data_IF_740136658076
#
_entry.id   IF_740136658076
#
_cell.length_a   1.000
_cell.length_b   1.000
_cell.length_c   1.000
_cell.angle_alpha   90.00
_cell.angle_beta   90.00
_cell.angle_gamma   90.00
#
_symmetry.space_group_name_H-M   'P 1'
#
loop_
_entity.id
_entity.type
_entity.pdbx_description
1 polymer ?
#
# COMPACT_ATOMS: atom_id res chain seq x y z
N UNK A 1 -2.98 -6.73 -29.22
CA UNK A 1 -2.19 -5.25 -28.51
C UNK A 1 -1.64 -4.80 -29.45
N UNK A 2 -1.81 -3.36 -29.89
CA UNK A 2 -1.49 -2.63 -31.36
C UNK A 2 -0.04 -1.95 -30.53
N UNK A 3 0.90 -2.16 -30.91
CA UNK A 3 2.53 -1.67 -30.96
C UNK A 3 2.05 -0.64 -30.11
N UNK A 4 3.35 -0.32 -29.64
CA UNK A 4 3.47 1.30 -28.98
C UNK A 4 4.13 2.16 -30.33
N UNK A 5 3.63 3.63 -30.43
CA UNK A 5 4.20 3.67 -31.31
C UNK A 5 5.78 3.83 -31.36
N UNK A 6 6.54 4.42 -32.30
CA UNK A 6 7.73 4.15 -31.78
C UNK A 6 8.83 5.71 -31.61
N UNK A 7 8.78 5.67 -29.79
CA UNK A 7 9.07 6.23 -28.95
C UNK A 7 10.89 6.40 -29.07
N UNK A 8 11.38 7.63 -29.74
CA UNK A 8 12.40 7.65 -29.80
C UNK A 8 13.28 8.60 -28.28
N UNK A 9 14.33 7.18 -27.68
CA UNK A 9 14.65 7.41 -26.52
C UNK A 9 16.19 7.50 -26.69
N UNK A 10 16.94 7.63 -25.85
CA UNK A 10 18.64 7.58 -25.77
C UNK A 10 18.42 6.26 -25.63
N UNK A 11 19.71 5.32 -26.24
CA UNK A 11 20.15 3.98 -26.58
C UNK A 11 20.47 3.77 -25.10
N UNK A 12 21.30 4.66 -24.06
CA UNK A 12 21.57 3.62 -23.01
C UNK A 12 20.10 3.80 -22.11
N UNK A 13 18.85 4.40 -22.60
CA UNK A 13 17.47 4.71 -21.83
C UNK A 13 17.36 3.17 -22.07
N UNK A 14 16.99 2.78 -23.49
CA UNK A 14 16.47 1.77 -23.94
C UNK A 14 16.81 0.81 -23.48
N UNK A 15 18.02 0.01 -23.42
CA UNK A 15 19.00 -0.49 -22.76
C UNK A 15 18.86 -0.97 -21.57
N UNK A 16 18.63 -0.10 -20.37
CA UNK A 16 18.19 0.08 -19.08
C UNK A 16 16.31 -0.49 -19.50
N UNK A 17 16.15 0.09 -19.60
CA UNK A 17 14.41 -0.52 -19.79
C UNK A 17 14.60 -2.10 -19.69
N UNK A 18 15.33 -2.61 -21.51
CA UNK A 18 15.39 -3.79 -21.75
C UNK A 18 15.95 -4.76 -20.86
N UNK A 19 16.91 -4.45 -20.57
CA UNK A 19 17.06 -5.43 -19.70
C UNK A 19 16.44 -5.66 -18.28
N UNK A 20 15.90 -4.34 -17.43
CA UNK A 20 14.84 -4.37 -16.43
C UNK A 20 13.72 -5.39 -17.05
N UNK A 21 13.48 -4.98 -18.19
CA UNK A 21 12.11 -5.79 -18.46
C UNK A 21 12.54 -7.35 -18.56
N UNK A 22 13.10 -7.75 -19.00
CA UNK A 22 14.19 -9.38 -18.83
C UNK A 22 13.95 -9.66 -17.74
N UNK A 23 14.75 -9.27 -16.72
CA UNK A 23 15.00 -9.06 -15.39
C UNK A 23 14.05 -9.30 -14.45
N UNK A 24 13.23 -8.92 -14.56
CA UNK A 24 11.39 -8.62 -14.23
C UNK A 24 10.73 -9.71 -14.49
N UNK A 25 10.60 -10.22 -15.87
CA UNK A 25 10.00 -11.53 -15.71
C UNK A 25 10.98 -12.89 -15.57
N UNK A 26 12.11 -12.73 -15.25
CA UNK A 26 12.97 -14.06 -14.74
C UNK A 26 12.59 -13.78 -13.31
N UNK A 27 12.81 -12.91 -12.45
CA UNK A 27 12.83 -12.83 -11.09
C UNK A 27 10.94 -12.37 -10.76
N UNK A 28 10.59 -14.09 -11.06
CA UNK A 28 9.10 -14.04 -10.45
C UNK A 28 9.05 -13.07 -9.02
N UNK A 29 7.50 -12.50 -9.25
CA UNK A 29 7.30 -11.56 -8.15
C UNK A 29 6.16 -12.66 -7.85
N UNK A 30 5.51 -12.02 -6.74
CA UNK A 30 4.37 -12.65 -6.01
C UNK A 30 3.37 -11.35 -5.51
N UNK A 31 2.15 -11.22 -5.89
CA UNK A 31 1.43 -10.65 -5.78
C UNK A 31 0.28 -11.04 -4.49
N UNK A 32 0.81 -10.67 -3.30
CA UNK A 32 -0.20 -11.35 -2.18
C UNK A 32 -1.75 -10.54 -2.29
N UNK A 33 -2.91 -11.41 -2.14
CA UNK A 33 -4.06 -10.40 -2.31
C UNK A 33 -5.17 -10.99 -1.54
N UNK A 34 -5.23 -10.14 -0.47
CA UNK A 34 -6.02 -10.32 1.06
C UNK A 34 -7.72 -10.29 0.59
N UNK A 35 -8.20 -11.22 -0.17
CA UNK A 35 -9.22 -11.02 -0.77
C UNK A 35 -9.29 -10.57 -2.15
N UNK A 36 -9.91 -11.14 -3.31
CA UNK A 36 -10.21 -10.60 -4.54
C UNK A 36 -11.50 -9.40 -4.76
N UNK A 37 -11.52 -8.55 -6.09
CA UNK A 37 -12.97 -8.04 -6.22
C UNK A 37 -13.36 -7.13 -5.26
N UNK A 38 -12.69 -5.87 -4.77
CA UNK A 38 -13.56 -4.96 -3.80
C UNK A 38 -14.22 -4.33 -4.47
N UNK A 39 -15.68 -4.60 -4.08
CA UNK A 39 -16.66 -3.91 -5.04
C UNK A 39 -17.16 -4.29 -6.11
N UNK A 40 -16.98 -4.95 -6.41
CA UNK A 40 -16.64 -5.37 -7.87
C UNK A 40 -16.35 -4.25 -8.92
N UNK A 41 -14.90 -3.98 -8.35
CA UNK A 41 -14.06 -3.27 -8.85
C UNK A 41 -13.56 -4.20 -10.00
N UNK A 42 -14.00 -3.80 -11.43
CA UNK A 42 -13.11 -5.03 -12.75
C UNK A 42 -11.71 -5.26 -12.52
N UNK A 43 -10.49 -3.88 -12.34
CA UNK A 43 -9.34 -3.85 -12.12
C UNK A 43 -8.67 -4.88 -10.61
N UNK A 44 -9.62 -4.79 -10.05
CA UNK A 44 -9.59 -5.62 -8.89
C UNK A 44 -9.36 -7.38 -9.22
N UNK A 45 -9.35 -7.63 -10.16
CA UNK A 45 -9.65 -8.94 -10.83
C UNK A 45 -8.90 -9.18 -12.14
N UNK A 46 -7.45 -9.75 -12.01
CA UNK A 46 -6.52 -9.91 -13.45
C UNK A 46 -6.69 -11.30 -13.69
N UNK A 47 -7.27 -11.91 -14.95
CA UNK A 47 -6.93 -12.81 -15.18
C UNK A 47 -5.10 -13.95 -15.01
N UNK A 48 -4.60 -14.60 -14.34
CA UNK A 48 -3.47 -15.21 -14.12
C UNK A 48 -3.10 -15.17 -15.15
N UNK A 49 -3.32 -15.96 -16.40
CA UNK A 49 -3.20 -16.43 -17.60
C UNK A 49 -2.51 -14.56 -18.86
N UNK A 50 -2.81 -13.99 -18.23
CA UNK A 50 -2.33 -12.46 -18.15
C UNK A 50 -0.98 -11.91 -17.64
N UNK A 51 -1.01 -12.65 -15.86
CA UNK A 51 0.06 -11.88 -15.53
C UNK A 51 1.16 -12.71 -15.67
N UNK A 52 1.19 -14.36 -15.58
CA UNK A 52 1.65 -15.77 -15.20
C UNK A 52 3.26 -15.01 -16.31
N UNK A 53 2.56 -14.68 -17.95
CA UNK A 53 3.86 -14.18 -18.88
C UNK A 53 4.79 -13.20 -18.73
N UNK A 54 3.83 -12.15 -17.51
CA UNK A 54 4.95 -11.19 -17.47
C UNK A 54 5.67 -11.54 -16.36
N UNK A 55 5.64 -12.52 -15.86
CA UNK A 55 6.31 -12.92 -14.49
C UNK A 55 5.52 -12.40 -12.87
N UNK A 56 4.48 -12.08 -13.24
CA UNK A 56 3.82 -11.52 -12.00
C UNK A 56 2.55 -12.56 -11.74
N UNK A 57 2.78 -13.72 -10.46
CA UNK A 57 1.90 -14.53 -9.82
C UNK A 57 1.38 -13.78 -8.45
N UNK A 58 -0.22 -14.48 -8.57
CA UNK A 58 -0.86 -14.25 -7.24
C UNK A 58 -0.79 -15.10 -6.32
N UNK A 59 -0.53 -14.66 -4.92
CA UNK A 59 -0.88 -15.44 -4.28
C UNK A 59 -2.58 -14.98 -3.34
N UNK A 60 -3.73 -15.16 -3.29
CA UNK A 60 -4.60 -15.66 -2.77
C UNK A 60 -4.69 -15.87 -1.28
N UNK A 61 -4.08 -14.86 -0.73
CA UNK A 61 -4.14 -14.85 0.67
C UNK A 61 -6.12 -14.46 1.16
N UNK A 62 -6.43 -14.56 2.17
CA UNK A 62 -7.53 -14.29 3.40
C UNK A 62 -7.49 -12.81 4.26
N UNK A 63 -8.33 -12.36 4.63
CA UNK A 63 -8.58 -10.94 4.99
C UNK A 63 -8.90 -11.36 6.36
N UNK A 64 -9.76 -12.79 6.60
CA UNK A 64 -9.60 -13.44 7.84
C UNK A 64 -8.58 -14.30 7.87
N UNK A 65 -7.85 -14.16 7.36
CA UNK A 65 -5.62 -14.42 8.08
C UNK A 65 -5.22 -13.26 8.31
N UNK A 66 -5.61 -12.06 7.67
CA UNK A 66 -4.73 -11.07 8.31
C UNK A 66 -5.47 -10.39 9.56
N UNK A 67 -6.76 -10.63 9.58
CA UNK A 67 -7.65 -10.21 11.19
C UNK A 67 -6.98 -11.48 12.25
N UNK A 68 -7.03 -12.41 12.29
CA UNK A 68 -6.17 -13.57 13.09
C UNK A 68 -4.88 -13.47 12.94
N UNK A 69 -3.66 -12.97 12.25
CA UNK A 69 -2.62 -12.60 12.45
C UNK A 69 -2.37 -11.18 13.50
N UNK A 70 -3.41 -10.12 12.95
CA UNK A 70 -3.52 -8.87 14.15
C UNK A 70 -3.75 -9.60 15.39
N UNK A 71 -4.75 -10.34 16.19
CA UNK A 71 -4.93 -10.76 17.00
C UNK A 71 -3.84 -11.78 17.58
N UNK A 72 -2.77 -11.85 17.42
CA UNK A 72 -1.47 -12.31 17.37
C UNK A 72 -0.60 -11.31 17.73
N UNK A 73 -0.40 -10.05 17.33
CA UNK A 73 0.64 -8.89 17.63
C UNK A 73 0.31 -8.41 18.91
N UNK A 74 1.38 -8.24 19.78
CA UNK A 74 1.59 -7.63 20.76
C UNK A 74 1.18 -6.40 20.84
N UNK A 75 0.19 -5.85 22.22
CA UNK A 75 0.30 -4.39 22.31
C UNK A 75 1.61 -3.50 22.35
N UNK A 76 2.66 -4.00 23.10
CA UNK A 76 4.26 -3.45 22.63
C UNK A 76 4.94 -3.64 21.39
N UNK A 77 4.45 -4.68 20.77
CA UNK A 77 5.06 -4.52 19.36
C UNK A 77 3.93 -3.22 18.55
N UNK A 78 2.88 -2.93 18.78
CA UNK A 78 1.84 -1.82 18.01
C UNK A 78 2.47 -0.90 18.33
N UNK A 79 2.35 -0.40 20.12
CA UNK A 79 3.20 1.24 21.06
C UNK A 79 4.30 1.37 20.19
N UNK A 80 5.27 0.30 19.95
CA UNK A 80 6.43 0.60 19.36
C UNK A 80 6.42 1.17 18.20
N UNK A 81 5.40 0.84 17.33
CA UNK A 81 5.29 1.72 15.74
C UNK A 81 4.73 2.64 15.84
N UNK A 82 3.58 2.92 17.37
CA UNK A 82 2.81 4.54 17.14
C UNK A 82 4.22 5.39 17.74
N UNK A 83 4.75 4.95 18.83
CA UNK A 83 5.62 6.07 19.44
C UNK A 83 6.75 6.29 18.52
N UNK A 84 7.39 5.31 17.43
CA UNK A 84 8.04 5.65 16.30
C UNK A 84 7.73 6.82 15.27
N UNK A 85 6.43 7.09 14.93
CA UNK A 85 5.83 7.65 14.00
C UNK A 85 5.47 8.83 14.44
N UNK A 86 4.92 9.15 15.86
CA UNK A 86 4.76 10.20 17.05
C UNK A 86 6.81 11.06 17.05
N UNK A 87 7.08 10.25 17.14
CA UNK A 87 8.91 10.62 17.20
C UNK A 87 9.48 10.72 15.44
N UNK A 88 8.87 11.29 14.68
CA UNK A 88 8.95 11.65 13.41
C UNK A 88 8.36 12.52 13.11
N UNK A 89 7.18 13.27 14.51
CA UNK A 89 6.80 14.68 14.16
C UNK A 89 5.23 13.97 13.59
N UNK A 90 4.97 12.67 13.44
CA UNK A 90 3.22 12.68 12.99
C UNK A 90 2.65 12.54 13.71
N UNK A 91 1.31 12.98 13.59
CA UNK A 91 0.21 13.53 14.62
C UNK A 91 -1.00 12.85 13.97
N UNK A 92 -1.93 12.79 15.08
CA UNK A 92 -2.83 12.35 14.97
C UNK A 92 -3.88 13.31 15.89
N UNK A 93 -5.45 13.63 14.92
CA UNK A 93 -6.54 14.10 15.40
C UNK A 93 -7.18 13.58 16.22
N UNK A 94 -6.66 12.96 17.90
CA UNK A 94 -7.17 12.11 18.53
C UNK A 94 -8.11 12.83 19.31
N UNK A 95 -9.52 11.95 19.98
CA UNK A 95 -10.30 12.16 20.59
C UNK A 95 -10.70 11.03 21.39
N UNK A 96 -12.03 10.81 21.78
CA UNK A 96 -12.54 10.10 22.87
C UNK A 96 -13.96 9.29 22.31
N UNK A 97 -14.03 9.75 21.41
CA UNK A 97 -15.37 8.91 20.98
C UNK A 97 -14.93 8.07 19.57
N UNK A 98 -15.11 7.28 19.44
CA UNK A 98 -14.65 5.88 18.50
C UNK A 98 -15.77 6.33 16.96
N UNK A 99 -16.51 6.66 17.32
CA UNK A 99 -18.03 6.97 16.39
C UNK A 99 -17.84 7.94 15.42
N UNK A 100 -16.79 9.11 15.90
CA UNK A 100 -17.32 10.41 15.87
C UNK A 100 -16.14 11.01 15.77
N UNK A 101 -14.59 10.10 16.26
CA UNK A 101 -13.30 10.88 16.55
C UNK A 101 -12.69 9.77 16.20
N UNK A 102 -11.19 10.12 15.70
CA UNK A 102 -10.22 9.30 15.77
C UNK A 102 -9.79 8.75 17.22
N UNK A 103 -9.75 7.54 17.83
CA UNK A 103 -8.64 7.26 18.89
C UNK A 103 -7.71 6.80 18.98
N UNK A 104 -6.90 6.75 20.13
CA UNK A 104 -5.64 6.16 19.79
C UNK A 104 -5.55 4.32 19.86
N UNK A 105 -6.83 3.86 20.58
CA UNK A 105 -7.08 2.41 20.25
C UNK A 105 -7.35 2.07 18.92
N UNK A 106 -8.14 2.51 18.00
CA UNK A 106 -8.37 2.61 16.85
C UNK A 106 -6.74 2.94 15.91
N UNK A 107 -5.86 3.36 16.26
CA UNK A 107 -4.60 3.76 16.19
C UNK A 107 -3.89 2.56 16.01
N UNK A 108 -3.71 1.96 17.76
CA UNK A 108 -2.97 1.09 17.86
C UNK A 108 -3.51 -0.60 17.25
N UNK A 109 -4.57 -0.29 16.59
CA UNK A 109 -5.19 -1.68 15.95
C UNK A 109 -4.66 -1.66 14.46
N UNK A 110 -4.44 -0.88 13.80
CA UNK A 110 -3.79 -0.16 12.81
C UNK A 110 -2.53 -0.63 12.61
N UNK A 111 -1.70 -0.45 13.36
CA UNK A 111 -0.56 -0.43 13.89
C UNK A 111 0.03 -2.34 14.11
N UNK A 112 -1.25 -2.78 14.67
CA UNK A 112 -1.23 -4.53 14.58
C UNK A 112 -1.28 -4.92 13.21
N UNK A 113 -2.64 -3.76 12.44
CA UNK A 113 -2.83 -4.99 11.10
C UNK A 113 -1.37 -4.14 10.36
N UNK A 114 -0.93 -3.27 10.24
CA UNK A 114 0.89 -2.94 9.89
C UNK A 114 1.99 -4.33 9.73
N UNK A 115 1.88 -4.66 10.89
CA UNK A 115 3.16 -5.92 11.49
C UNK A 115 2.12 -6.88 11.03
N UNK A 116 0.96 -7.43 10.75
CA UNK A 116 0.90 -8.64 10.90
C UNK A 116 0.97 -8.69 9.48
N UNK A 117 0.29 -7.60 8.16
CA UNK A 117 0.68 -7.62 6.78
C UNK A 117 2.17 -7.76 6.52
N UNK A 118 3.23 -7.40 6.99
CA UNK A 118 4.49 -7.28 6.55
C UNK A 118 5.28 -8.69 6.88
N UNK A 119 4.69 -9.69 8.05
CA UNK A 119 4.84 -10.85 8.66
C UNK A 119 4.20 -12.02 7.56
N UNK A 120 2.88 -11.85 7.20
CA UNK A 120 2.54 -12.81 5.90
C UNK A 120 3.04 -12.32 4.95
N UNK A 121 3.21 -10.72 4.40
CA UNK A 121 3.76 -10.58 3.31
C UNK A 121 5.50 -11.53 3.04
N UNK A 122 6.12 -11.44 4.06
CA UNK A 122 7.59 -12.30 4.15
C UNK A 122 7.07 -13.62 4.46
N UNK A 123 5.65 -14.25 5.31
CA UNK A 123 5.86 -15.67 4.79
C UNK A 123 5.48 -16.42 3.67
N UNK A 124 4.99 -15.49 3.07
CA UNK A 124 4.32 -15.83 1.62
C UNK A 124 5.43 -15.33 0.34
N UNK A 125 6.52 -14.37 0.80
CA UNK A 125 7.45 -14.05 -0.17
C UNK A 125 6.82 -13.16 -1.47
N UNK A 126 5.52 -12.21 -0.69
CA UNK A 126 5.50 -11.18 -1.49
C UNK A 126 6.10 -10.34 -1.73
N UNK A 127 6.07 -9.84 -2.87
CA UNK A 127 6.44 -8.54 -3.05
C UNK A 127 5.88 -7.14 -3.57
N UNK A 128 4.25 -7.26 -3.35
CA UNK A 128 3.38 -6.31 -3.06
C UNK A 128 2.35 -7.34 -2.59
N UNK A 129 1.41 -6.20 -1.67
CA UNK A 129 0.27 -6.36 -1.11
C UNK A 129 -0.90 -6.10 -1.28
N UNK A 130 -2.30 -6.48 -1.67
CA UNK A 130 -3.36 -5.50 -1.57
C UNK A 130 -4.03 -5.81 -0.04
N UNK A 131 -4.69 -5.38 0.03
CA UNK A 131 -6.23 -5.09 0.91
C UNK A 131 -7.23 -5.38 0.52
N UNK A 132 -8.32 -5.92 0.37
CA UNK A 132 -9.46 -5.10 -0.07
C UNK A 132 -10.57 -4.38 1.19
N UNK A 133 -10.05 -4.65 2.32
CA UNK A 133 -10.63 -4.15 2.96
C UNK A 133 -12.61 -4.03 3.27
N UNK A 134 -12.89 -3.21 2.24
CA UNK A 134 -14.08 -3.28 1.70
C UNK A 134 -14.78 -4.46 0.84
N UNK A 135 -15.91 -5.17 1.27
CA UNK A 135 -16.51 -5.28 2.22
C UNK A 135 -15.96 -6.50 2.97
N UNK A 136 -16.26 -6.47 4.27
CA UNK A 136 -15.74 -7.41 5.05
C UNK A 136 -14.91 -7.17 6.26
N UNK A 137 -13.57 -7.06 5.93
CA UNK A 137 -12.50 -7.01 7.05
C UNK A 137 -12.80 -5.28 7.76
N UNK A 138 -13.86 -4.11 7.15
CA UNK A 138 -14.44 -3.22 7.42
C UNK A 138 -15.02 -3.06 8.93
N UNK A 139 -15.83 -4.39 8.47
CA UNK A 139 -16.49 -5.04 10.28
C UNK A 139 -16.37 -5.28 11.82
N UNK A 140 -14.37 -5.91 11.17
CA UNK A 140 -14.04 -6.13 11.99
C UNK A 140 -12.40 -5.34 12.64
N UNK A 141 -12.16 -4.44 11.94
CA UNK A 141 -10.96 -3.51 12.44
C UNK A 141 -10.88 -2.23 11.95
N UNK A 142 -10.21 -1.45 12.19
CA UNK A 142 -10.45 0.28 11.51
C UNK A 142 -9.62 -0.17 10.34
N UNK A 143 -9.73 1.09 9.64
CA UNK A 143 -9.67 1.47 8.29
C UNK A 143 -8.05 1.30 8.42
N UNK A 144 -7.35 0.59 6.87
CA UNK A 144 -5.93 0.50 6.87
C UNK A 144 -5.54 1.18 6.25
N UNK A 145 -5.63 2.78 5.75
CA UNK A 145 -5.01 4.12 5.31
C UNK A 145 -3.75 4.02 6.26
N UNK A 146 -3.53 4.37 7.26
CA UNK A 146 -2.35 4.41 7.98
C UNK A 146 -1.45 3.47 7.57
N UNK A 147 -1.90 2.18 7.75
CA UNK A 147 -1.31 1.00 7.03
C UNK A 147 -0.37 0.88 5.67
N UNK A 148 -1.64 1.47 4.42
CA UNK A 148 -1.17 1.50 2.89
C UNK A 148 0.03 2.55 2.72
N UNK A 149 -0.50 3.49 3.98
CA UNK A 149 0.44 4.93 3.53
C UNK A 149 2.02 4.55 4.23
N UNK A 150 1.78 3.33 5.05
CA UNK A 150 3.14 3.59 5.41
C UNK A 150 4.37 1.82 4.76
N UNK A 151 3.36 1.21 4.25
CA UNK A 151 3.81 0.05 3.66
C UNK A 151 4.25 0.77 2.36
N UNK A 152 3.74 1.47 1.36
CA UNK A 152 4.00 2.37 0.72
C UNK A 152 5.64 3.50 0.47
N UNK A 153 5.93 3.51 1.45
CA UNK A 153 7.13 4.50 1.91
C UNK A 153 8.21 3.19 2.15
N UNK A 154 9.29 4.32 2.08
CA UNK A 154 10.56 3.43 2.31
C UNK A 154 11.46 3.33 3.76
N UNK A 155 10.94 4.89 4.45
CA UNK A 155 11.58 5.04 5.60
C UNK A 155 9.94 4.80 6.60
N UNK A 156 10.26 3.26 6.84
CA UNK A 156 8.55 3.11 7.60
C UNK A 156 9.19 2.47 8.90
N UNK A 157 8.17 2.03 10.40
CA UNK A 157 8.44 1.65 11.00
C UNK A 157 9.40 0.32 10.90
N UNK A 158 10.39 -0.33 11.58
CA UNK A 158 10.84 -1.26 11.40
C UNK A 158 9.63 -2.40 12.15
N UNK A 159 9.60 -3.35 11.38
CA UNK A 159 9.22 -4.85 12.02
C UNK A 159 10.04 -5.73 11.73
N UNK A 160 10.20 -7.11 12.64
CA UNK A 160 10.72 -8.12 13.07
C UNK A 160 10.25 -8.98 12.80
N UNK A 161 10.97 -9.84 11.94
CA UNK A 161 10.27 -11.63 12.11
C UNK A 161 10.16 -12.44 13.06
N UNK A 162 8.86 -13.10 13.65
CA UNK A 162 8.69 -13.80 14.76
C UNK A 162 9.98 -14.44 15.15
N UNK A 163 10.76 -15.58 14.51
CA UNK A 163 11.03 -16.85 14.25
C UNK A 163 12.68 -16.71 14.56
N UNK A 164 13.22 -15.49 13.67
CA UNK A 164 14.89 -15.38 12.72
C UNK A 164 15.11 -13.76 14.07
N UNK A 165 13.81 -12.69 14.12
CA UNK A 165 14.28 -11.77 14.49
C UNK A 165 14.66 -10.89 13.43
N UNK A 166 15.25 -10.93 12.54
CA UNK A 166 15.90 -9.80 11.20
C UNK A 166 14.37 -9.22 11.03
N UNK A 167 15.07 -8.11 10.74
CA UNK A 167 14.03 -6.70 10.07
C UNK A 167 13.45 -7.53 8.85
N UNK A 168 12.53 -6.96 8.51
CA UNK A 168 11.62 -7.18 7.68
C UNK A 168 11.49 -6.04 6.36
N UNK A 169 11.50 -6.03 5.31
CA UNK A 169 11.94 -4.72 3.87
C UNK A 169 12.84 -4.03 4.61
N UNK A 170 13.62 -3.84 5.16
CA UNK A 170 14.10 -3.02 5.74
C UNK A 170 15.00 -1.91 4.52
N UNK A 171 14.40 -0.88 4.76
CA UNK A 171 14.74 0.65 3.73
C UNK A 171 14.30 -0.20 2.51
N UNK A 172 13.13 -0.41 2.19
CA UNK A 172 12.24 -0.86 1.48
C UNK A 172 11.07 -1.07 1.51
N UNK A 173 10.37 -0.20 0.48
CA UNK A 173 8.76 -0.14 0.67
C UNK A 173 8.22 -1.42 0.27
N UNK A 174 7.11 -1.73 0.74
CA UNK A 174 6.55 -2.64 0.31
C UNK A 174 5.30 -2.64 -0.19
N UNK A 175 5.23 -2.50 -1.93
CA UNK A 175 4.50 -1.60 -2.58
C UNK A 175 2.41 -2.22 -1.94
N UNK A 176 2.20 -1.63 -1.72
CA UNK A 176 0.45 -1.82 -1.35
C UNK A 176 -0.61 -1.00 -1.92
N UNK A 177 -1.36 -1.54 -3.04
CA UNK A 177 -2.60 -1.63 -3.70
C UNK A 177 -3.77 -1.15 -3.04
N UNK A 178 -4.41 -0.49 -2.69
CA UNK A 178 -5.46 0.01 -2.14
C UNK A 178 -6.99 -0.80 -2.61
N UNK A 179 -7.76 -1.10 -1.76
CA UNK A 179 -8.45 -2.49 -2.31
C UNK A 179 -8.69 -2.95 -3.58
N UNK A 180 -7.70 -3.57 -3.56
CA UNK A 180 -7.46 -5.02 -4.38
C UNK A 180 -6.51 -4.22 -5.77
N UNK A 181 -6.77 -3.13 -6.19
CA UNK A 181 -6.92 -2.61 -7.64
C UNK A 181 -5.51 -2.90 -8.26
N UNK A 182 -5.73 -4.51 -8.51
CA UNK A 182 -4.52 -5.25 -9.15
C UNK A 182 -3.42 -4.62 -10.42
N UNK A 183 -4.70 -3.62 -11.26
CA UNK A 183 -3.86 -3.12 -11.86
C UNK A 183 -3.19 -1.79 -11.62
N UNK A 184 -3.09 -0.96 -10.23
CA UNK A 184 -2.60 -0.38 -9.53
C UNK A 184 -1.33 -0.86 -8.86
N UNK A 185 -1.94 -2.23 -8.62
CA UNK A 185 -0.55 -2.93 -7.77
C UNK A 185 0.76 -3.73 -8.87
N UNK A 186 0.12 -3.72 -9.96
CA UNK A 186 1.35 -4.10 -10.76
C UNK A 186 2.39 -2.81 -11.51
N UNK A 187 1.30 -2.17 -11.64
CA UNK A 187 1.97 -0.49 -11.50
C UNK A 187 3.14 -0.10 -10.38
N UNK A 188 2.57 -0.02 -9.69
CA UNK A 188 3.23 0.60 -8.39
C UNK A 188 4.60 -0.74 -8.26
N UNK A 189 4.24 -1.80 -8.38
CA UNK A 189 5.59 -3.24 -8.41
C UNK A 189 6.41 -2.44 -9.27
N UNK A 190 6.14 -2.28 -10.68
CA UNK A 190 6.83 -2.27 -11.47
C UNK A 190 7.90 -1.06 -11.20
N UNK A 191 6.83 0.12 -10.98
CA UNK A 191 7.13 1.64 -10.65
C UNK A 191 8.28 1.70 -9.82
N UNK A 192 7.75 0.79 -8.19
CA UNK A 192 8.68 1.10 -7.48
C UNK A 192 10.35 0.46 -7.71
N UNK A 193 10.30 -0.83 -8.41
CA UNK A 193 11.68 -1.46 -8.85
C UNK A 193 12.12 -0.81 -10.05
N UNK A 194 11.28 0.00 -10.55
CA UNK A 194 12.28 0.67 -11.80
C UNK A 194 13.10 1.69 -11.15
N UNK A 195 12.48 2.23 -10.09
CA UNK A 195 12.93 3.41 -9.91
C UNK A 195 13.39 3.39 -8.99
N UNK A 196 13.98 2.46 -8.14
CA UNK A 196 15.04 1.78 -7.60
C UNK A 196 16.54 1.46 -8.34
N UNK A 197 15.95 1.11 -9.24
CA UNK A 197 17.34 0.77 -10.38
C UNK A 197 17.80 2.20 -11.08
N UNK A 198 16.67 3.06 -11.64
CA UNK A 198 17.20 4.51 -11.41
C UNK A 198 17.69 5.55 -10.48
N UNK A 199 17.87 4.98 -9.04
CA UNK A 199 18.36 5.57 -8.28
C UNK A 199 17.56 6.51 -7.62
N UNK A 200 15.80 6.66 -7.84
CA UNK A 200 15.00 7.71 -7.95
C UNK A 200 13.81 6.80 -6.64
N UNK A 201 13.42 7.61 -5.78
CA UNK A 201 12.50 7.84 -4.89
C UNK A 201 11.00 7.18 -5.37
N UNK A 202 10.97 5.37 -4.74
CA UNK A 202 9.92 4.54 -5.22
C UNK A 202 8.89 4.59 -4.79
N UNK A 203 8.89 5.81 -3.79
CA UNK A 203 6.96 5.51 -2.92
C UNK A 203 6.04 6.10 -3.89
N UNK A 204 5.11 4.88 -3.74
CA UNK A 204 4.18 4.94 -5.13
C UNK A 204 3.05 5.32 -3.99
N UNK A 205 1.78 5.32 -4.63
CA UNK A 205 -0.06 5.58 -4.09
C UNK A 205 -0.85 5.40 -5.50
N UNK A 206 -1.89 4.90 -5.52
CA UNK A 206 -3.07 5.36 -6.25
C UNK A 206 -3.52 6.17 -5.84
N UNK A 207 -4.10 6.68 -6.86
CA UNK A 207 -5.48 7.90 -6.69
C UNK A 207 -6.17 7.91 -7.83
N UNK A 208 -7.83 7.95 -7.00
CA UNK A 208 -8.99 8.25 -7.96
C UNK A 208 -8.64 8.86 -9.18
N UNK A 209 -9.69 9.26 -9.94
CA UNK A 209 -9.91 9.85 -11.21
C UNK A 209 -10.92 10.73 -10.04
N UNK A 210 -10.84 11.39 -9.49
CA UNK A 210 -12.03 11.83 -8.67
C UNK A 210 -13.23 12.49 -9.19
N UNK A 211 -12.65 13.91 -9.84
CA UNK A 211 -12.87 14.78 -10.35
C UNK A 211 -12.55 15.15 -11.44
N UNK A 212 -13.07 16.29 -12.85
CA UNK A 212 -12.41 17.19 -13.29
C UNK A 212 -13.42 18.27 -13.72
N UNK A 213 -12.98 19.92 -14.02
CA UNK A 213 -13.53 20.59 -14.43
C UNK A 213 -12.54 21.58 -15.53
N UNK A 214 -13.52 22.31 -16.37
CA UNK A 214 -12.76 23.59 -17.17
C UNK A 214 -12.29 24.88 -16.18
N UNK A 215 -11.12 25.39 -15.92
CA UNK A 215 -10.70 26.33 -15.35
C UNK A 215 -10.04 27.21 -16.53
N UNK A 216 -10.94 28.51 -17.13
CA UNK A 216 -10.04 28.82 -18.23
C UNK A 216 -10.26 28.19 -19.42
N UNK A 217 -8.72 27.78 -20.45
CA UNK A 217 -8.72 27.46 -21.43
C UNK A 217 -8.15 25.63 -21.33
N UNK A 218 -7.91 25.58 -19.76
CA UNK A 218 -7.37 24.05 -19.25
C UNK A 218 -8.51 23.63 -18.52
N UNK A 219 -8.32 22.00 -18.96
CA UNK A 219 -9.18 21.16 -18.06
C UNK A 219 -8.38 20.68 -17.05
N UNK A 220 -8.74 20.93 -15.49
CA UNK A 220 -8.19 20.38 -14.40
C UNK A 220 -8.80 19.28 -14.02
N UNK A 221 -8.30 18.00 -13.29
CA UNK A 221 -8.21 16.79 -13.24
C UNK A 221 -8.18 16.80 -11.54
N UNK A 222 -8.95 16.48 -10.68
CA UNK A 222 -8.37 16.08 -9.13
C UNK A 222 -8.54 14.65 -8.73
N UNK A 223 -7.35 14.44 -8.68
CA UNK A 223 -6.72 13.28 -8.10
C UNK A 223 -6.94 12.91 -6.12
N UNK A 224 -7.79 12.10 -5.96
CA UNK A 224 -7.80 11.72 -4.53
C UNK A 224 -8.39 10.23 -4.24
N UNK A 225 -7.24 9.74 -3.54
CA UNK A 225 -7.02 8.14 -2.92
C UNK A 225 -8.53 8.53 -1.80
N UNK A 226 -9.27 7.15 -1.80
CA UNK A 226 -9.77 7.03 -0.40
C UNK A 226 -8.56 6.28 0.30
N UNK A 227 -7.62 6.80 0.78
CA UNK A 227 -6.73 6.42 1.54
C UNK A 227 -6.06 7.62 2.29
N UNK A 228 -4.57 6.59 2.17
CA UNK A 228 -3.37 7.52 2.86
C UNK A 228 -2.68 7.45 1.40
N UNK A 229 -1.71 8.12 1.27
CA UNK A 229 -0.43 8.88 0.90
C UNK A 229 0.70 8.20 1.82
N UNK A 230 2.21 7.66 1.01
CA UNK A 230 3.43 7.36 1.53
C UNK A 230 3.50 8.87 2.31
N UNK A 231 4.33 9.08 3.45
CA UNK A 231 4.49 10.23 3.89
C UNK A 231 5.73 11.15 2.82
N UNK A 232 6.71 10.27 2.53
CA UNK A 232 7.33 10.95 1.15
C UNK A 232 6.72 12.01 0.21
N UNK A 233 5.57 11.71 -0.20
CA UNK A 233 4.80 12.51 -0.86
C UNK A 233 4.33 13.81 -0.04
N UNK A 234 4.50 14.16 0.97
CA UNK A 234 3.81 14.74 1.86
C UNK A 234 4.91 16.29 2.16
N UNK A 235 4.12 17.84 2.02
CA UNK A 235 5.67 18.34 2.81
C UNK A 235 6.11 18.31 4.06
N UNK A 236 7.05 17.91 4.25
CA UNK A 236 7.60 17.83 5.80
C UNK A 236 7.77 16.33 5.85
N UNK A 237 7.38 15.54 5.02
CA UNK A 237 7.16 13.98 5.32
C UNK A 237 6.51 13.75 6.62
N UNK A 238 6.70 12.66 7.44
CA UNK A 238 5.72 12.26 8.72
C UNK A 238 5.49 13.71 9.56
N UNK A 239 6.18 14.47 9.68
CA UNK A 239 5.56 15.98 10.27
C UNK A 239 4.75 16.66 9.94
N UNK A 240 4.21 16.43 8.65
CA UNK A 240 3.36 16.91 7.27
C UNK A 240 2.06 16.07 7.56
N UNK A 241 2.42 14.98 8.14
CA UNK A 241 1.32 14.06 8.44
C UNK A 241 0.13 13.85 9.07
N UNK A 242 -1.01 14.01 9.03
CA UNK A 242 -1.89 14.01 9.57
C UNK A 242 -2.94 13.15 9.68
N UNK A 243 -3.38 12.33 10.68
CA UNK A 243 -4.32 11.03 10.96
C UNK A 243 -5.37 11.65 11.41
N UNK A 244 -6.66 11.90 10.36
CA UNK A 244 -7.77 12.00 10.89
C UNK A 244 -9.15 10.84 10.75
N UNK A 245 -9.63 11.20 11.66
CA UNK A 245 -11.01 9.69 11.43
C UNK A 245 -11.63 9.92 9.84
N UNK A 246 -11.70 8.32 9.56
CA UNK A 246 -12.08 8.25 8.46
C UNK A 246 -13.66 8.42 8.50
N UNK A 247 -14.56 8.81 7.50
CA UNK A 247 -16.15 8.89 7.98
C UNK A 247 -16.74 7.64 8.43
N UNK A 248 -17.35 7.43 9.21
CA UNK A 248 -18.16 6.30 9.57
C UNK A 248 -19.23 5.84 8.60
N UNK A 249 -19.51 6.37 7.51
CA UNK A 249 -21.18 5.64 6.81
C UNK A 249 -20.01 4.81 5.77
N UNK A 250 -18.73 4.67 5.59
CA UNK A 250 -18.17 3.69 5.01
C UNK A 250 -16.60 2.63 6.00
N UNK A 251 -16.61 3.57 7.17
CA UNK A 251 -15.65 2.77 8.02
C UNK A 251 -15.85 3.50 9.17
N UNK A 252 -17.36 2.15 9.80
CA UNK A 252 -18.08 2.13 11.23
C UNK A 252 -16.82 2.47 12.53
N UNK A 253 -15.51 1.36 12.11
CA UNK A 253 -14.89 1.42 13.27
C UNK A 253 -13.77 2.09 13.38
N UNK A 254 -13.96 3.17 12.70
CA UNK A 254 -13.15 4.06 11.96
C UNK A 254 -11.74 3.97 11.66
N UNK A 255 -10.48 4.80 12.62
CA UNK A 255 -9.08 4.02 11.61
C UNK A 255 -8.77 5.91 10.66
N UNK A 256 -7.18 5.81 10.27
CA UNK A 256 -7.16 6.54 9.86
C UNK A 256 -5.97 6.57 8.56
#
# INVERSE_FOLDING_TARGET
VRAFDEVRVPENVAQIGVTFAKEFRVNKSIMGIFDEGCMGMYNAIIPDELLSPVGVFKERLSQSALFAKMNTVSDVDAHTVYDWLLARGMKFNLGSDEETELTETQVLLQCKMYIAALRIANEFGCDTIGIQYQQGLKDLTPASDLVEGLLNNVDRPPVYDEITGKELFAGEALPHFNEVDEGAGIDALITNRLWNVLGFAPETTLHDVRWGLKIGDQFVWILEISGAVPPAHLVGGYAGAMGERQPPMYFPLGGS
#
